data_IF_070541365465
#
_entry.id   IF_070541365465
#
_cell.length_a   1.000
_cell.length_b   1.000
_cell.length_c   1.000
_cell.angle_alpha   90.00
_cell.angle_beta   90.00
_cell.angle_gamma   90.00
#
_symmetry.space_group_name_H-M   'P 1'
#
loop_
_entity.id
_entity.type
_entity.pdbx_description
1 polymer ?
#
# COMPACT_ATOMS: atom_id res chain seq x y z
N UNK A 1 0.28 9.87 9.81
CA UNK A 1 1.64 9.81 8.59
C UNK A 1 0.73 8.38 7.88
N UNK A 2 -0.34 8.73 6.77
CA UNK A 2 -0.75 7.25 5.97
C UNK A 2 0.19 6.36 5.73
N UNK A 3 1.73 6.60 5.31
CA UNK A 3 2.60 5.67 4.66
C UNK A 3 2.64 4.90 5.92
N UNK A 4 3.15 5.34 7.51
CA UNK A 4 3.13 4.54 8.29
C UNK A 4 2.01 2.92 8.67
N UNK A 5 1.25 3.77 9.12
CA UNK A 5 -0.04 2.75 8.51
C UNK A 5 0.12 1.73 7.77
N UNK A 6 0.70 2.12 6.73
CA UNK A 6 0.62 1.38 5.33
C UNK A 6 1.19 0.02 5.52
N UNK A 7 2.51 0.61 6.38
CA UNK A 7 4.04 0.16 6.21
C UNK A 7 3.67 -1.78 7.13
N UNK A 8 2.99 -0.90 8.32
CA UNK A 8 2.42 -2.00 9.46
C UNK A 8 1.65 -2.95 8.84
N UNK A 9 0.42 -2.56 7.89
CA UNK A 9 -0.50 -3.78 7.35
C UNK A 9 0.31 -4.78 6.21
N UNK A 10 1.73 -3.71 5.38
CA UNK A 10 2.08 -4.98 4.59
C UNK A 10 2.81 -5.88 5.55
N UNK A 11 3.94 -5.52 6.36
CA UNK A 11 4.12 -6.55 7.51
C UNK A 11 3.55 -7.30 7.93
N UNK A 12 2.06 -7.26 8.69
CA UNK A 12 1.24 -7.93 9.14
C UNK A 12 0.61 -9.15 7.98
N UNK A 13 0.80 -8.63 7.11
CA UNK A 13 0.10 -9.53 5.35
C UNK A 13 1.15 -10.15 5.24
N UNK A 14 2.77 -9.91 5.47
CA UNK A 14 3.51 -11.11 5.58
C UNK A 14 4.13 -10.74 4.11
N UNK A 15 4.16 -9.00 3.70
CA UNK A 15 4.73 -8.74 2.44
C UNK A 15 5.97 -7.63 2.81
N UNK A 16 6.97 -8.03 3.19
CA UNK A 16 8.48 -7.88 3.53
C UNK A 16 8.78 -6.70 2.22
N UNK A 17 8.82 -7.38 1.42
CA UNK A 17 9.28 -6.46 0.27
C UNK A 17 8.45 -5.25 -0.59
N UNK A 18 8.73 -4.50 0.03
CA UNK A 18 7.88 -3.36 -0.42
C UNK A 18 8.96 -1.77 -0.82
N UNK A 19 8.87 -1.16 -1.96
CA UNK A 19 9.15 0.63 -1.81
C UNK A 19 8.28 1.55 -2.23
N UNK A 20 8.17 2.52 -1.73
CA UNK A 20 7.23 3.53 -1.41
C UNK A 20 7.97 4.90 -2.57
N UNK A 21 8.02 5.03 -3.48
CA UNK A 21 8.29 5.89 -4.54
C UNK A 21 6.72 7.36 -4.08
N UNK A 22 7.70 8.10 -3.52
CA UNK A 22 7.37 9.37 -3.00
C UNK A 22 7.18 10.77 -4.11
N UNK A 23 6.05 10.70 -4.88
CA UNK A 23 5.84 11.29 -6.22
C UNK A 23 5.55 13.17 -6.29
N UNK A 24 5.31 14.13 -6.69
CA UNK A 24 4.66 15.09 -6.34
C UNK A 24 3.30 15.06 -6.51
N UNK A 25 2.63 14.59 -6.48
CA UNK A 25 1.08 14.38 -5.87
C UNK A 25 0.47 12.99 -5.19
N UNK A 26 0.55 12.23 -5.61
CA UNK A 26 0.44 10.57 -4.91
C UNK A 26 1.70 9.92 -5.12
N UNK A 27 1.68 9.45 -3.43
CA UNK A 27 2.93 8.22 -3.38
C UNK A 27 2.68 6.65 -4.64
N UNK A 28 3.66 6.27 -4.87
CA UNK A 28 3.16 4.89 -5.27
C UNK A 28 3.79 3.89 -4.37
N UNK A 29 3.14 2.93 -3.59
CA UNK A 29 3.42 1.78 -3.49
C UNK A 29 3.76 0.79 -4.14
N UNK A 30 5.03 0.02 -4.46
CA UNK A 30 5.59 -0.71 -4.90
C UNK A 30 5.42 -1.95 -4.09
N UNK A 31 5.23 -3.24 -5.03
CA UNK A 31 5.06 -4.63 -3.45
C UNK A 31 5.50 -5.25 -4.38
N UNK A 32 6.08 -6.89 -4.23
CA UNK A 32 6.68 -7.44 -4.33
C UNK A 32 5.96 -9.02 -3.25
N UNK A 33 4.57 -9.35 -4.25
CA UNK A 33 3.95 -10.93 -3.12
C UNK A 33 4.34 -11.90 -4.46
N UNK A 34 4.50 -13.13 -4.01
CA UNK A 34 4.77 -14.50 -4.57
C UNK A 34 5.43 -14.27 -5.73
N UNK A 35 6.44 -13.27 -6.15
CA UNK A 35 7.43 -12.94 -7.52
C UNK A 35 6.79 -12.41 -8.40
N UNK A 36 5.77 -11.45 -8.23
CA UNK A 36 4.87 -10.92 -8.86
C UNK A 36 5.02 -9.44 -8.13
N UNK A 37 5.63 -8.66 -9.02
CA UNK A 37 5.12 -6.92 -8.67
C UNK A 37 3.93 -5.91 -8.56
N UNK A 38 3.46 -5.64 -7.76
CA UNK A 38 2.17 -4.75 -7.89
C UNK A 38 2.78 -3.65 -7.71
N UNK A 39 1.90 -2.23 -8.30
CA UNK A 39 2.07 -1.08 -8.09
C UNK A 39 0.32 -0.56 -7.71
N UNK A 40 0.75 0.01 -6.38
CA UNK A 40 -0.66 0.50 -5.63
C UNK A 40 -0.53 1.67 -5.63
N UNK A 41 -1.38 2.80 -6.27
CA UNK A 41 -1.05 4.36 -5.90
C UNK A 41 -1.39 4.80 -4.47
N UNK A 42 -1.17 5.78 -3.60
CA UNK A 42 -1.19 5.86 -2.33
C UNK A 42 -1.95 7.10 -2.24
N UNK A 43 -2.88 7.52 -1.84
CA UNK A 43 -3.50 9.24 -1.59
C UNK A 43 -2.28 10.31 -0.86
N UNK A 44 -2.25 11.26 -1.74
CA UNK A 44 -1.13 12.16 -1.41
C UNK A 44 -1.88 13.34 -0.36
N UNK A 45 -3.04 12.96 0.10
CA UNK A 45 -3.29 13.87 1.11
C UNK A 45 -4.22 13.32 2.42
N UNK A 46 -3.64 13.13 3.55
CA UNK A 46 -4.39 12.67 4.54
C UNK A 46 -5.70 13.33 5.45
N UNK A 47 -6.18 14.04 4.52
CA UNK A 47 -7.23 14.79 4.80
C UNK A 47 -8.37 13.89 4.87
N UNK A 48 -8.47 13.15 4.48
CA UNK A 48 -9.95 12.02 4.05
C UNK A 48 -9.47 10.35 4.78
N UNK A 49 -10.01 10.86 6.31
CA UNK A 49 -9.80 9.06 6.75
C UNK A 49 -10.22 7.79 5.97
N UNK A 50 -11.27 8.16 5.55
CA UNK A 50 -11.44 7.03 4.41
C UNK A 50 -10.67 6.79 3.23
N UNK A 51 -9.57 7.49 3.02
CA UNK A 51 -8.56 7.52 2.01
C UNK A 51 -7.76 6.64 2.55
N UNK A 52 -7.60 6.49 3.98
CA UNK A 52 -6.16 5.34 4.05
C UNK A 52 -7.15 4.10 4.67
N UNK A 53 -8.51 4.27 5.10
CA UNK A 53 -9.08 2.47 4.82
C UNK A 53 -9.15 2.20 3.63
N UNK A 54 -9.44 3.41 2.31
CA UNK A 54 -9.71 2.14 1.64
C UNK A 54 -8.13 2.12 0.69
N UNK A 55 -7.48 2.66 1.19
CA UNK A 55 -6.27 2.03 0.56
C UNK A 55 -5.53 0.74 1.26
N UNK A 56 -6.52 0.82 2.48
CA UNK A 56 -5.61 -0.73 3.65
C UNK A 56 -6.29 -2.05 3.12
N UNK A 57 -8.00 -1.67 2.60
CA UNK A 57 -8.60 -2.76 2.03
C UNK A 57 -8.52 -3.03 0.58
N UNK A 58 -8.26 -1.76 -0.39
CA UNK A 58 -7.24 -1.97 -2.02
C UNK A 58 -5.99 -3.05 -1.62
N UNK A 59 -5.01 -3.09 -0.52
CA UNK A 59 -3.76 -3.59 -0.29
C UNK A 59 -4.28 -5.04 -0.13
N UNK A 60 -4.95 -5.06 0.82
CA UNK A 60 -5.28 -6.71 1.43
C UNK A 60 -6.39 -7.08 0.28
N UNK A 61 -7.28 -6.61 -0.74
CA UNK A 61 -7.31 -7.34 -1.61
C UNK A 61 -6.56 -7.84 -2.85
N UNK A 62 -5.62 -6.60 -3.00
CA UNK A 62 -4.23 -6.82 -3.59
C UNK A 62 -3.57 -7.90 -3.40
N UNK A 63 -2.97 -8.66 -2.08
CA UNK A 63 -2.43 -9.09 -1.68
C UNK A 63 -3.28 -10.49 -1.79
N UNK A 64 -4.64 -10.65 -0.76
CA UNK A 64 -5.58 -11.89 -1.08
C UNK A 64 -6.02 -12.55 -2.53
N UNK A 65 -5.90 -11.50 -3.54
CA UNK A 65 -6.29 -12.27 -4.55
C UNK A 65 -4.80 -12.59 -5.37
N UNK A 66 -3.90 -12.79 -4.55
CA UNK A 66 -2.61 -13.98 -5.29
C UNK A 66 -2.44 -15.02 -4.31
N UNK A 67 -3.70 -15.21 -3.36
CA UNK A 67 -3.84 -16.52 -2.39
C UNK A 67 -4.45 -17.88 -3.28
#
# INVERSE_FOLDING_TARGET
MIAREIVTELERLGVPDYSIERGRKHPKLRINVNGASKIYVLPGTSSDHRALRNAICGIRRLVKGMA
#
